data_IF_702141958837
#
_entry.id   IF_702141958837
#
_cell.length_a   1.000
_cell.length_b   1.000
_cell.length_c   1.000
_cell.angle_alpha   90.00
_cell.angle_beta   90.00
_cell.angle_gamma   90.00
#
_symmetry.space_group_name_H-M   'P 1'
#
loop_
_entity.id
_entity.type
_entity.pdbx_description
1 polymer ?
#
# COMPACT_ATOMS: atom_id res chain seq x y z
N UNK A 1 17.95 1.68 -27.60
CA UNK A 1 17.67 0.70 -26.51
C UNK A 1 18.73 0.50 -25.91
N UNK A 2 18.18 0.67 -24.57
CA UNK A 2 19.43 1.18 -23.68
C UNK A 2 19.21 -0.43 -22.87
N UNK A 3 21.04 -0.57 -22.67
CA UNK A 3 20.41 -2.28 -21.17
C UNK A 3 20.41 -2.04 -19.82
N UNK A 4 19.13 -0.98 -19.63
CA UNK A 4 18.17 -0.62 -18.64
C UNK A 4 17.29 -1.92 -17.76
N UNK A 5 16.39 -1.82 -19.00
CA UNK A 5 15.17 -2.85 -19.19
C UNK A 5 15.10 -4.57 -19.05
N UNK A 6 16.15 -4.72 -19.17
CA UNK A 6 16.25 -6.77 -18.90
C UNK A 6 16.23 -6.65 -17.63
N UNK A 7 16.98 -6.03 -17.01
CA UNK A 7 16.82 -6.53 -15.36
C UNK A 7 15.73 -6.61 -14.63
N UNK A 8 14.64 -5.78 -15.28
CA UNK A 8 13.44 -5.38 -14.34
C UNK A 8 12.34 -6.66 -14.39
N UNK A 9 12.03 -6.72 -15.95
CA UNK A 9 11.08 -7.64 -16.79
C UNK A 9 11.73 -9.04 -16.05
N UNK A 10 12.96 -9.54 -15.46
CA UNK A 10 14.04 -10.79 -15.39
C UNK A 10 13.00 -10.85 -13.96
N UNK A 11 12.89 -9.46 -13.03
CA UNK A 11 12.26 -9.88 -11.36
C UNK A 11 11.41 -10.18 -11.53
N UNK A 12 10.42 -9.02 -12.10
CA UNK A 12 8.67 -9.09 -12.51
C UNK A 12 8.41 -10.85 -12.40
N UNK A 13 9.02 -11.71 -13.96
CA UNK A 13 8.72 -12.81 -14.49
C UNK A 13 9.21 -13.72 -13.45
N UNK A 14 10.38 -13.76 -12.18
CA UNK A 14 10.72 -14.50 -11.39
C UNK A 14 10.46 -14.85 -10.04
N UNK A 15 9.34 -13.45 -9.56
CA UNK A 15 8.27 -13.14 -8.79
C UNK A 15 6.85 -13.50 -9.09
N UNK A 16 6.27 -13.44 -10.43
CA UNK A 16 5.47 -14.03 -11.32
C UNK A 16 5.40 -15.80 -11.11
N UNK A 17 6.82 -16.70 -11.27
CA UNK A 17 6.83 -17.68 -11.46
C UNK A 17 6.78 -18.52 -9.74
N UNK A 18 7.29 -17.61 -8.91
CA UNK A 18 7.34 -18.29 -7.90
C UNK A 18 6.18 -18.12 -7.44
N UNK A 19 5.43 -17.23 -7.38
CA UNK A 19 3.92 -17.05 -6.74
C UNK A 19 2.99 -18.41 -7.17
N UNK A 20 2.86 -18.17 -8.55
CA UNK A 20 2.62 -19.58 -9.27
C UNK A 20 3.04 -20.76 -8.33
N UNK A 21 4.52 -21.00 -8.25
CA UNK A 21 4.75 -22.12 -7.34
C UNK A 21 4.21 -22.65 -6.24
N UNK A 22 4.12 -21.51 -5.49
CA UNK A 22 3.52 -20.99 -4.13
C UNK A 22 2.29 -22.00 -4.27
N UNK A 23 1.75 -21.45 -5.17
CA UNK A 23 0.12 -21.38 -5.19
C UNK A 23 -0.09 -23.25 -5.78
N UNK A 24 0.79 -23.79 -7.09
CA UNK A 24 0.50 -25.18 -7.12
C UNK A 24 0.89 -25.98 -6.41
N UNK A 25 2.06 -25.39 -4.96
CA UNK A 25 2.32 -26.46 -4.08
C UNK A 25 0.90 -26.37 -2.89
N UNK A 26 0.41 -25.33 -2.82
CA UNK A 26 -0.25 -25.36 -1.37
C UNK A 26 -1.89 -25.84 -2.01
N UNK A 27 -1.95 -26.11 -3.13
CA UNK A 27 -3.23 -26.54 -4.52
C UNK A 27 -2.69 -28.04 -4.68
N UNK A 28 -1.80 -28.67 -4.49
CA UNK A 28 -1.47 -30.15 -4.61
C UNK A 28 -2.67 -31.18 -3.92
N UNK A 29 -3.25 -31.93 -4.43
CA UNK A 29 -4.66 -32.63 -3.85
C UNK A 29 -5.66 -32.01 -3.28
N UNK A 30 -6.37 -30.52 -3.93
CA UNK A 30 -7.60 -30.10 -3.61
C UNK A 30 -8.35 -30.05 -5.01
N UNK A 31 -9.30 -30.83 -4.97
CA UNK A 31 -10.57 -30.94 -6.49
C UNK A 31 -11.22 -29.45 -6.39
N UNK A 32 -10.85 -28.08 -7.42
CA UNK A 32 -11.69 -26.84 -6.98
C UNK A 32 -12.91 -27.26 -7.25
N UNK A 33 -13.23 -27.02 -6.34
CA UNK A 33 -15.34 -26.62 -6.46
C UNK A 33 -15.13 -25.35 -6.20
N UNK A 34 -15.96 -24.17 -6.87
CA UNK A 34 -15.73 -22.94 -6.78
C UNK A 34 -17.61 -23.49 -6.56
N UNK A 35 -17.68 -22.98 -5.15
CA UNK A 35 -19.16 -22.95 -5.18
C UNK A 35 -19.39 -21.25 -5.84
N UNK A 36 -20.49 -20.85 -6.23
CA UNK A 36 -21.47 -20.15 -6.90
C UNK A 36 -21.05 -19.05 -6.20
N UNK A 37 -20.45 -18.67 -5.16
CA UNK A 37 -20.24 -17.03 -4.39
C UNK A 37 -18.29 -17.33 -3.98
N UNK A 38 -17.41 -18.32 -4.52
CA UNK A 38 -16.29 -18.48 -4.01
C UNK A 38 -15.81 -18.50 -2.90
N UNK A 39 -16.34 -19.36 -2.37
CA UNK A 39 -16.31 -19.38 -0.42
C UNK A 39 -16.03 -21.11 -0.38
N UNK A 40 -15.25 -21.89 -0.88
CA UNK A 40 -15.34 -23.37 -1.00
C UNK A 40 -13.66 -22.79 -0.09
N UNK A 41 -13.40 -24.07 0.65
CA UNK A 41 -11.99 -24.41 1.07
C UNK A 41 -10.96 -24.13 0.44
N UNK A 42 -10.70 -23.85 -0.23
CA UNK A 42 -9.93 -23.13 -1.72
C UNK A 42 -9.77 -21.77 -1.37
N UNK A 43 -10.03 -20.86 -0.78
CA UNK A 43 -9.54 -19.69 -0.37
C UNK A 43 -8.26 -19.55 -0.08
N UNK A 44 -7.51 -18.88 -1.08
CA UNK A 44 -6.05 -18.62 -0.90
C UNK A 44 -5.59 -17.29 -0.16
N UNK A 45 -5.68 -16.85 0.57
CA UNK A 45 -5.35 -15.00 1.11
C UNK A 45 -4.13 -14.67 0.33
N UNK A 46 -4.04 -13.47 0.64
CA UNK A 46 -2.90 -12.90 -0.38
C UNK A 46 -1.94 -12.83 0.95
N UNK A 47 -2.45 -13.35 2.19
CA UNK A 47 -0.92 -14.22 3.36
C UNK A 47 -0.70 -15.17 2.93
N UNK A 48 -1.44 -16.26 2.62
CA UNK A 48 -0.78 -17.14 1.86
C UNK A 48 -0.11 -17.49 0.73
N UNK A 49 0.06 -16.59 0.12
CA UNK A 49 1.36 -16.27 -1.26
C UNK A 49 1.97 -15.36 -1.13
N UNK A 50 2.56 -15.23 0.59
CA UNK A 50 3.38 -14.05 1.21
C UNK A 50 3.12 -12.46 0.50
N UNK A 51 1.69 -12.30 0.24
CA UNK A 51 1.27 -10.78 -0.74
C UNK A 51 1.07 -10.18 0.80
N UNK A 52 1.53 -10.70 2.33
CA UNK A 52 1.00 -10.19 3.50
C UNK A 52 1.49 -8.39 3.27
N UNK A 53 0.81 -7.24 2.61
CA UNK A 53 1.05 -6.07 2.32
C UNK A 53 0.86 -5.43 3.82
N UNK A 54 1.62 -5.68 4.79
CA UNK A 54 1.37 -5.32 5.80
C UNK A 54 0.74 -3.97 5.99
N UNK A 55 -0.13 -3.37 6.04
CA UNK A 55 -0.27 -1.53 5.49
C UNK A 55 0.10 -1.21 7.10
N UNK A 56 0.38 0.00 6.70
CA UNK A 56 0.94 0.88 7.79
C UNK A 56 0.23 2.30 7.83
N UNK A 57 -0.97 2.27 8.42
CA UNK A 57 -1.13 3.92 8.94
C UNK A 57 -0.55 4.53 9.62
N UNK A 58 -0.30 5.90 9.64
CA UNK A 58 0.41 7.06 9.78
C UNK A 58 -0.15 8.31 10.33
N UNK A 59 -0.31 8.84 11.30
CA UNK A 59 -0.86 9.89 10.90
C UNK A 59 0.44 11.39 10.38
N UNK A 60 0.14 12.25 9.63
CA UNK A 60 1.20 12.82 8.95
C UNK A 60 0.49 14.33 9.24
N UNK A 61 1.38 15.59 9.69
CA UNK A 61 0.94 17.07 10.20
C UNK A 61 1.29 17.34 8.91
N UNK A 62 1.16 18.52 8.86
CA UNK A 62 2.19 19.45 7.80
C UNK A 62 1.03 20.93 7.87
N UNK A 63 1.81 22.00 8.09
CA UNK A 63 1.37 23.70 7.67
C UNK A 63 1.71 23.68 6.58
N UNK A 64 0.07 24.33 6.11
CA UNK A 64 0.25 25.33 4.67
C UNK A 64 0.40 26.76 4.93
N UNK A 65 0.55 27.55 4.27
CA UNK A 65 0.99 28.96 4.42
C UNK A 65 -0.59 29.97 4.68
N UNK A 66 -1.51 29.22 3.97
CA UNK A 66 -2.46 29.69 3.99
C UNK A 66 -3.44 29.48 4.78
N UNK A 67 -3.83 28.04 4.63
CA UNK A 67 -4.37 27.02 6.01
C UNK A 67 -4.05 26.50 7.20
N UNK A 68 -3.02 27.07 7.42
CA UNK A 68 -2.90 27.07 8.69
C UNK A 68 -2.36 25.26 9.09
N UNK A 69 -2.14 24.81 9.82
CA UNK A 69 -2.17 22.83 10.25
C UNK A 69 -3.18 22.14 9.98
N UNK A 70 -2.66 21.34 9.60
CA UNK A 70 -3.77 20.35 8.62
C UNK A 70 -3.07 18.77 9.25
N UNK A 71 -4.25 17.76 9.09
CA UNK A 71 -3.44 16.31 9.26
C UNK A 71 -4.33 15.40 8.65
N UNK A 72 -3.49 14.47 8.20
CA UNK A 72 -4.35 13.47 7.20
C UNK A 72 -3.11 12.04 7.61
N UNK A 73 -4.41 10.79 7.46
CA UNK A 73 -4.27 9.53 7.78
C UNK A 73 -3.92 9.00 6.79
N UNK A 74 -2.54 8.68 6.51
CA UNK A 74 -1.62 8.46 5.28
C UNK A 74 -1.71 6.55 5.03
N UNK A 75 -2.12 6.19 4.38
CA UNK A 75 -1.80 4.30 4.55
C UNK A 75 -1.36 4.44 3.33
N UNK A 76 -0.19 3.25 3.58
CA UNK A 76 0.76 2.37 2.51
C UNK A 76 1.08 1.16 2.97
N UNK A 77 2.00 0.80 1.97
CA UNK A 77 2.83 -0.73 2.08
C UNK A 77 3.76 -0.80 3.42
N UNK A 78 3.95 -1.68 4.27
CA UNK A 78 4.95 -1.61 5.47
C UNK A 78 6.03 -1.06 4.76
N UNK A 79 6.93 -1.27 3.83
CA UNK A 79 8.01 -1.11 3.97
C UNK A 79 8.08 0.61 2.53
N UNK A 80 6.47 0.75 2.63
CA UNK A 80 7.05 2.11 1.93
C UNK A 80 7.35 3.35 2.47
N UNK A 81 8.19 4.19 2.33
CA UNK A 81 8.68 5.13 2.80
C UNK A 81 7.33 6.01 2.95
N UNK A 82 7.58 6.56 4.90
CA UNK A 82 6.77 7.91 4.57
C UNK A 82 6.65 8.88 4.12
N UNK A 83 5.93 9.81 3.26
CA UNK A 83 6.06 10.35 2.10
C UNK A 83 6.44 11.78 2.87
N UNK A 84 7.54 12.36 2.66
CA UNK A 84 7.77 14.04 2.93
C UNK A 84 6.73 15.09 2.92
N UNK A 85 5.78 15.05 1.54
CA UNK A 85 5.03 16.01 1.70
C UNK A 85 3.29 15.34 1.43
N UNK A 86 1.98 16.02 1.83
CA UNK A 86 0.84 16.06 1.64
C UNK A 86 -0.24 17.32 1.55
N UNK A 87 -0.79 17.44 0.63
CA UNK A 87 -1.81 18.04 0.07
C UNK A 87 -2.68 18.69 0.96
N UNK A 88 -2.83 19.80 0.68
CA UNK A 88 -3.55 20.65 1.80
C UNK A 88 -5.13 20.66 0.89
N UNK A 89 -5.84 19.91 2.07
CA UNK A 89 -7.13 20.12 1.89
C UNK A 89 -7.96 21.38 1.57
N UNK A 90 -6.85 22.71 2.27
CA UNK A 90 -7.92 24.31 2.14
C UNK A 90 -8.72 24.01 3.49
N UNK A 91 -9.58 25.08 3.09
CA UNK A 91 -10.75 24.96 4.32
C UNK A 91 -12.23 24.39 3.17
N UNK A 92 -12.95 24.63 3.81
CA UNK A 92 -15.16 24.10 4.16
C UNK A 92 -15.32 24.59 2.68
N UNK A 93 -14.56 25.83 1.88
CA UNK A 93 -15.39 26.16 1.23
C UNK A 93 -14.09 26.04 -0.08
N UNK A 94 -13.25 26.46 0.23
CA UNK A 94 -12.08 25.95 -1.65
C UNK A 94 -10.79 25.16 -0.93
N UNK A 95 -10.88 24.25 -1.79
CA UNK A 95 -9.88 23.39 -1.78
C UNK A 95 -8.46 24.08 -2.14
N UNK A 96 -7.01 23.39 -1.61
CA UNK A 96 -6.10 24.29 -1.65
C UNK A 96 -5.51 23.27 -2.53
N UNK A 97 -5.12 22.10 -2.49
CA UNK A 97 -4.19 20.82 -3.41
C UNK A 97 -2.79 21.40 -3.37
N UNK A 98 -2.30 22.23 -2.31
CA UNK A 98 -0.84 22.72 -2.33
C UNK A 98 0.15 21.56 -1.68
N UNK A 99 0.80 21.32 -2.11
CA UNK A 99 1.97 19.84 -1.55
C UNK A 99 2.62 20.63 -0.22
N UNK A 100 2.50 20.27 0.96
CA UNK A 100 3.01 21.00 2.31
C UNK A 100 4.15 19.85 2.62
N UNK A 101 5.07 20.19 3.24
CA UNK A 101 6.01 19.20 3.50
C UNK A 101 5.81 19.10 5.20
N UNK A 102 6.11 17.69 5.30
CA UNK A 102 5.50 16.87 6.13
C UNK A 102 6.63 17.53 7.48
N UNK A 103 5.91 17.70 8.53
CA UNK A 103 6.65 18.47 10.23
C UNK A 103 6.32 16.65 10.71
N UNK A 104 8.05 16.50 10.53
CA UNK A 104 8.51 14.97 11.32
C UNK A 104 8.73 15.18 13.02
N UNK A 105 9.25 16.38 13.20
CA UNK A 105 8.76 16.50 14.81
C UNK A 105 7.39 16.68 16.01
N UNK A 106 6.34 16.81 15.03
CA UNK A 106 4.93 16.65 15.03
C UNK A 106 4.39 15.26 15.55
N UNK A 107 4.17 14.94 16.36
CA UNK A 107 3.03 13.77 16.46
C UNK A 107 1.93 14.25 16.88
N UNK A 108 1.04 14.01 16.60
CA UNK A 108 -0.60 14.35 16.73
C UNK A 108 -0.81 13.58 17.95
N UNK A 109 -1.03 14.13 18.97
CA UNK A 109 -1.36 13.39 20.71
C UNK A 109 -2.41 12.61 19.81
N UNK A 110 -2.11 10.97 19.57
CA UNK A 110 -2.69 9.64 19.64
C UNK A 110 -4.21 10.03 20.43
N UNK A 111 -5.32 10.16 19.75
CA UNK A 111 -6.49 9.72 20.44
C UNK A 111 -6.37 8.80 20.91
N UNK A 112 -6.44 8.58 22.02
CA UNK A 112 -6.83 7.43 23.36
C UNK A 112 -8.20 7.09 23.14
#
# INVERSE_FOLDING_TARGET
MGPGDLGRDDFALEAILMLRKTWTRKHRGFHFRLDKWGEGPSRISFKDLGLDINIQQRYLSAVCPVHGRFHELWTGAAIAPRPDRINCPGDRTVACGQECGVDYVYEPAGKA
#
